data_IF_639961332107
#
_entry.id   IF_639961332107
#
_cell.length_a   1.000
_cell.length_b   1.000
_cell.length_c   1.000
_cell.angle_alpha   90.00
_cell.angle_beta   90.00
_cell.angle_gamma   90.00
#
_symmetry.space_group_name_H-M   'P 1'
#
loop_
_entity.id
_entity.type
_entity.pdbx_description
1 polymer ?
#
# COMPACT_ATOMS: atom_id res chain seq x y z
N UNK A 1 -6.86 20.54 -27.90
CA UNK A 1 -7.28 21.11 -26.74
C UNK A 1 -9.07 21.27 -25.91
N UNK A 2 -9.40 22.70 -26.74
CA UNK A 2 -10.82 23.11 -26.89
C UNK A 2 -11.56 21.92 -26.48
N UNK A 3 -11.93 21.48 -27.59
CA UNK A 3 -12.67 20.30 -27.73
C UNK A 3 -12.70 19.37 -26.53
N UNK A 4 -11.68 18.77 -26.37
CA UNK A 4 -10.93 18.23 -24.96
C UNK A 4 -11.78 18.62 -23.29
N UNK A 5 -11.42 19.76 -23.86
CA UNK A 5 -12.40 21.01 -22.46
C UNK A 5 -14.08 20.73 -22.27
N UNK A 6 -13.94 21.06 -23.78
CA UNK A 6 -15.68 20.82 -23.62
C UNK A 6 -16.36 19.67 -23.80
N UNK A 7 -15.37 18.49 -23.80
CA UNK A 7 -16.37 16.90 -23.39
C UNK A 7 -16.01 16.73 -22.38
N UNK A 8 -14.77 17.03 -21.40
CA UNK A 8 -14.80 16.85 -20.08
C UNK A 8 -15.95 17.67 -19.40
N UNK A 9 -16.04 19.09 -19.71
CA UNK A 9 -17.19 19.23 -18.75
C UNK A 9 -18.96 18.61 -19.41
N UNK A 10 -18.95 18.24 -20.28
CA UNK A 10 -20.27 17.76 -20.28
C UNK A 10 -20.42 16.26 -19.63
N UNK A 11 -19.47 15.80 -19.83
CA UNK A 11 -19.07 14.35 -19.23
C UNK A 11 -19.43 14.21 -17.56
N UNK A 12 -18.89 15.57 -17.14
CA UNK A 12 -18.97 15.78 -15.22
C UNK A 12 -20.61 16.42 -15.70
N UNK A 13 -21.33 17.01 -16.44
CA UNK A 13 -22.82 17.07 -16.50
C UNK A 13 -23.64 15.60 -16.80
N UNK A 14 -23.06 14.73 -17.49
CA UNK A 14 -23.53 13.61 -17.56
C UNK A 14 -23.77 12.91 -16.38
N UNK A 15 -22.03 12.93 -15.64
CA UNK A 15 -22.37 12.01 -14.56
C UNK A 15 -23.26 11.93 -13.58
N UNK A 16 -23.14 10.41 -13.08
CA UNK A 16 -24.47 9.94 -12.27
C UNK A 16 -23.51 9.60 -11.31
N UNK A 17 -23.94 10.63 -9.30
CA UNK A 17 -23.18 10.01 -8.38
C UNK A 17 -24.25 8.58 -7.98
N UNK A 18 -22.86 7.35 -7.69
CA UNK A 18 -23.31 6.31 -7.01
C UNK A 18 -23.42 6.38 -5.49
N UNK A 19 -24.48 7.15 -5.26
CA UNK A 19 -24.82 7.38 -3.66
C UNK A 19 -25.09 6.59 -2.82
N UNK A 20 -25.96 4.83 -3.15
CA UNK A 20 -26.62 4.37 -2.66
C UNK A 20 -25.89 2.83 -2.84
N UNK A 21 -25.87 1.78 -1.75
CA UNK A 21 -25.00 0.58 -2.03
C UNK A 21 -25.95 -0.19 -2.85
N UNK A 22 -26.79 -0.29 -3.56
CA UNK A 22 -27.40 -0.83 -4.96
C UNK A 22 -26.67 -0.54 -6.04
N UNK A 23 -26.04 0.97 -6.36
CA UNK A 23 -25.83 1.63 -7.52
C UNK A 23 -23.72 0.73 -6.96
N UNK A 24 -23.56 1.25 -6.19
CA UNK A 24 -22.11 0.68 -5.81
C UNK A 24 -22.15 -0.81 -6.32
N UNK A 25 -23.18 -1.41 -5.80
CA UNK A 25 -23.21 -3.16 -6.53
C UNK A 25 -23.07 -3.82 -7.99
N UNK A 26 -24.07 -2.53 -8.46
CA UNK A 26 -24.09 -2.67 -9.91
C UNK A 26 -23.32 -2.60 -10.74
N UNK A 27 -22.29 -1.18 -10.14
CA UNK A 27 -20.92 -1.04 -10.93
C UNK A 27 -20.01 -2.08 -10.48
N UNK A 28 -19.77 -2.38 -9.70
CA UNK A 28 -19.06 -4.07 -8.84
C UNK A 28 -18.80 -4.84 -10.05
N UNK A 29 -20.72 -5.03 -10.05
CA UNK A 29 -20.82 -6.57 -10.84
C UNK A 29 -20.22 -6.37 -12.12
N UNK A 30 -20.55 -5.35 -12.91
CA UNK A 30 -20.22 -4.60 -14.29
C UNK A 30 -18.55 -5.05 -14.64
N UNK A 31 -18.14 -4.47 -13.25
CA UNK A 31 -16.75 -4.47 -13.39
C UNK A 31 -16.30 -5.93 -13.10
N UNK A 32 -17.01 -6.39 -12.24
CA UNK A 32 -16.34 -8.29 -12.34
C UNK A 32 -16.96 -8.98 -13.54
N UNK A 33 -17.39 -8.63 -14.52
CA UNK A 33 -17.59 -9.23 -15.14
C UNK A 33 -19.33 -10.03 -15.37
N UNK A 34 -20.05 -9.39 -15.13
CA UNK A 34 -21.53 -9.59 -14.40
C UNK A 34 -21.18 -10.27 -12.93
N UNK A 35 -20.48 -10.75 -12.44
CA UNK A 35 -20.73 -11.28 -10.72
C UNK A 35 -21.41 -10.32 -10.02
N UNK A 36 -22.48 -10.64 -9.73
CA UNK A 36 -23.39 -10.41 -8.44
C UNK A 36 -22.59 -10.66 -7.24
N UNK A 37 -22.01 -11.94 -6.83
CA UNK A 37 -21.24 -12.03 -5.51
C UNK A 37 -20.56 -10.94 -5.43
N UNK A 38 -19.32 -10.76 -6.44
CA UNK A 38 -18.44 -9.72 -6.09
C UNK A 38 -18.86 -8.46 -6.29
N UNK A 39 -19.96 -7.71 -6.83
CA UNK A 39 -20.41 -6.58 -6.81
C UNK A 39 -20.69 -6.32 -4.92
N UNK A 40 -21.80 -7.45 -4.62
CA UNK A 40 -22.45 -7.81 -3.36
C UNK A 40 -21.39 -7.45 -2.39
N UNK A 41 -20.03 -8.43 -2.44
CA UNK A 41 -18.90 -8.22 -1.55
C UNK A 41 -18.47 -6.61 -1.70
N UNK A 42 -18.72 -6.33 -2.72
CA UNK A 42 -17.86 -4.87 -2.73
C UNK A 42 -18.59 -3.70 -2.04
N UNK A 43 -19.78 -3.72 -2.23
CA UNK A 43 -21.12 -2.62 -1.54
C UNK A 43 -21.13 -2.87 0.23
N UNK A 44 -21.03 -4.29 0.62
CA UNK A 44 -20.56 -4.62 2.05
C UNK A 44 -19.57 -4.31 2.69
N UNK A 45 -17.99 -4.19 1.73
CA UNK A 45 -17.29 -4.04 2.36
C UNK A 45 -17.46 -2.36 2.35
N UNK A 46 -17.15 -1.29 1.69
CA UNK A 46 -17.76 -0.25 1.15
C UNK A 46 -18.70 0.42 2.90
N UNK A 47 -19.24 -0.32 2.73
CA UNK A 47 -20.55 -0.05 4.21
C UNK A 47 -19.83 0.37 5.56
N UNK A 48 -18.77 -1.38 5.36
CA UNK A 48 -18.75 -1.12 6.46
C UNK A 48 -17.63 -0.21 7.11
N UNK A 49 -15.84 -0.14 6.45
CA UNK A 49 -15.09 0.66 6.32
C UNK A 49 -15.67 2.71 5.35
N UNK A 50 -16.63 2.41 5.14
CA UNK A 50 -17.12 4.13 4.93
C UNK A 50 -16.47 4.39 3.51
N UNK A 51 -16.80 5.38 2.91
CA UNK A 51 -16.94 5.86 1.35
C UNK A 51 -15.31 6.25 1.26
N UNK A 52 -14.54 6.40 2.23
CA UNK A 52 -13.34 7.04 2.30
C UNK A 52 -12.12 5.98 3.59
N UNK A 53 -13.32 4.79 3.01
CA UNK A 53 -12.49 3.67 3.74
C UNK A 53 -11.44 2.80 3.15
N UNK A 54 -10.20 2.35 3.57
CA UNK A 54 -9.06 1.53 2.53
C UNK A 54 -9.77 -0.18 2.16
N UNK A 55 -9.21 -0.69 1.47
CA UNK A 55 -10.24 -2.09 0.89
C UNK A 55 -8.68 -2.38 0.46
N UNK A 56 -8.70 -4.34 0.78
CA UNK A 56 -7.54 -4.46 0.64
C UNK A 56 -8.02 -6.15 0.06
N UNK A 57 -7.57 -6.55 -0.86
CA UNK A 57 -7.95 -7.98 -1.08
C UNK A 57 -6.78 -8.89 -1.14
N UNK A 58 -6.92 -10.23 -0.45
CA UNK A 58 -5.53 -11.23 -0.32
C UNK A 58 -6.59 -12.61 -0.98
N UNK A 59 -5.61 -13.67 -1.04
CA UNK A 59 -5.74 -14.65 -2.07
C UNK A 59 -6.41 -15.66 -0.38
N UNK A 60 -7.69 -16.08 -0.79
CA UNK A 60 -8.15 -16.93 0.41
C UNK A 60 -7.54 -18.85 0.66
N UNK A 61 -7.81 -19.27 1.52
CA UNK A 61 -7.43 -20.45 1.96
C UNK A 61 -8.46 -21.43 1.28
N UNK A 62 -9.42 -21.18 1.42
CA UNK A 62 -10.95 -21.80 1.61
C UNK A 62 -11.70 -21.63 -0.06
N UNK A 63 -12.89 -22.20 -0.06
CA UNK A 63 -13.59 -21.74 -1.33
C UNK A 63 -14.65 -20.76 -0.85
N UNK A 64 -14.88 -20.40 0.08
CA UNK A 64 -15.60 -19.43 0.48
C UNK A 64 -14.86 -18.36 0.66
N UNK A 65 -15.53 -16.92 0.12
CA UNK A 65 -15.47 -15.49 0.18
C UNK A 65 -15.35 -15.00 1.44
N UNK A 66 -14.42 -14.59 2.16
CA UNK A 66 -13.86 -13.92 3.34
C UNK A 66 -13.98 -12.27 3.64
N UNK A 67 -15.22 -11.49 4.59
CA UNK A 67 -14.71 -10.19 4.53
C UNK A 67 -14.63 -10.14 5.77
N UNK A 68 -13.23 -9.77 6.27
CA UNK A 68 -12.74 -9.08 7.96
C UNK A 68 -12.58 -7.48 7.68
N UNK A 69 -12.55 -6.82 8.67
CA UNK A 69 -12.49 -5.29 9.09
C UNK A 69 -11.65 -5.67 10.03
N UNK A 70 -10.65 -5.43 9.63
CA UNK A 70 -8.92 -5.39 10.87
C UNK A 70 -8.76 -3.81 11.04
N UNK A 71 -7.92 -4.01 11.70
CA UNK A 71 -7.65 -2.52 12.20
C UNK A 71 -6.31 -2.06 11.66
N UNK A 72 -5.73 -1.41 10.98
CA UNK A 72 -4.43 -0.70 9.59
C UNK A 72 -4.77 0.81 9.22
N UNK A 73 -3.87 1.01 8.61
CA UNK A 73 -3.72 2.32 8.04
C UNK A 73 -3.10 2.61 6.63
N UNK A 74 -3.32 3.34 5.96
CA UNK A 74 -2.34 3.96 4.50
C UNK A 74 -2.35 5.42 4.82
N UNK A 75 -1.23 5.26 4.30
CA UNK A 75 -0.41 6.60 3.78
C UNK A 75 0.15 7.38 2.60
N UNK A 76 0.35 8.04 1.74
CA UNK A 76 0.55 9.04 0.48
C UNK A 76 2.05 8.55 1.02
N UNK A 77 2.89 7.56 0.50
CA UNK A 77 4.27 7.51 0.27
C UNK A 77 4.58 6.04 -0.30
N UNK A 78 5.19 6.54 -1.30
CA UNK A 78 6.01 4.98 -2.04
C UNK A 78 7.25 4.21 -1.41
N UNK A 79 7.35 3.40 -2.13
CA UNK A 79 8.74 3.14 -2.06
C UNK A 79 10.01 3.69 -2.49
N UNK A 80 10.65 4.02 -1.50
CA UNK A 80 12.06 4.46 -2.35
C UNK A 80 12.68 4.31 -3.80
N UNK A 81 12.76 2.93 -3.87
CA UNK A 81 13.73 2.33 -4.94
C UNK A 81 12.65 1.25 -5.75
N UNK A 82 12.19 1.30 -6.92
CA UNK A 82 10.99 -0.13 -7.51
C UNK A 82 12.55 -1.22 -7.81
N UNK A 83 13.80 -1.68 -7.20
CA UNK A 83 14.10 -2.54 -7.09
C UNK A 83 13.64 -3.17 -5.50
N UNK A 84 12.42 -2.61 -5.11
CA UNK A 84 11.45 -3.64 -3.99
C UNK A 84 10.77 -4.49 -4.05
N UNK A 85 10.24 -4.13 -5.70
CA UNK A 85 8.78 -4.84 -6.28
C UNK A 85 9.17 -6.42 -6.15
N UNK A 86 8.36 -6.72 -5.53
CA UNK A 86 8.68 -8.67 -5.60
C UNK A 86 7.24 -9.44 -5.82
N UNK A 87 5.89 -8.08 -6.63
CA UNK A 87 5.39 -8.43 -8.03
C UNK A 87 5.01 -8.08 -8.77
N UNK A 88 6.24 -8.13 -9.74
CA UNK A 88 6.28 -7.28 -10.63
C UNK A 88 4.84 -7.11 -12.04
N UNK A 89 3.98 -7.75 -11.78
CA UNK A 89 2.79 -7.90 -12.36
C UNK A 89 2.23 -6.80 -12.03
N UNK A 90 2.16 -6.49 -10.41
CA UNK A 90 1.19 -5.47 -10.20
C UNK A 90 2.01 -4.14 -9.80
N UNK A 91 3.22 -3.95 -9.78
CA UNK A 91 4.35 -3.28 -9.32
C UNK A 91 4.19 -3.04 -8.25
N UNK A 92 3.60 -3.59 -7.10
CA UNK A 92 3.37 -3.86 -5.90
C UNK A 92 4.57 -4.37 -4.66
N UNK A 93 4.65 -4.19 -3.72
CA UNK A 93 5.86 -4.67 -2.73
C UNK A 93 4.57 -5.65 -1.72
N UNK A 94 5.11 -6.83 -1.07
CA UNK A 94 3.46 -7.48 -0.38
C UNK A 94 4.83 -8.20 0.75
N UNK A 95 4.92 -8.01 1.60
CA UNK A 95 5.63 -8.71 2.77
C UNK A 95 4.62 -9.35 3.64
N UNK A 96 4.64 -10.36 3.93
CA UNK A 96 4.38 -11.35 4.58
C UNK A 96 4.89 -11.34 6.28
N UNK A 97 3.88 -11.39 7.66
CA UNK A 97 4.35 -10.77 8.80
C UNK A 97 5.58 -10.18 9.12
N UNK A 98 5.82 -8.86 8.47
CA UNK A 98 7.01 -8.19 8.39
C UNK A 98 7.20 -7.22 9.44
N UNK A 99 8.45 -7.39 10.12
CA UNK A 99 8.89 -6.10 11.43
C UNK A 99 8.56 -4.94 10.37
N UNK A 100 8.25 -3.76 11.22
CA UNK A 100 8.07 -2.59 10.86
C UNK A 100 9.28 -1.54 11.47
N UNK A 101 10.11 -1.03 10.97
CA UNK A 101 11.02 0.05 12.28
C UNK A 101 10.58 1.16 11.69
N UNK A 102 10.41 1.99 12.76
CA UNK A 102 10.07 3.55 12.81
C UNK A 102 11.76 4.49 12.83
N UNK A 103 11.74 5.26 12.24
CA UNK A 103 12.74 6.24 12.42
C UNK A 103 12.55 7.25 12.13
N UNK A 104 12.64 7.89 13.25
CA UNK A 104 11.98 10.07 12.61
C UNK A 104 13.47 10.43 11.89
N UNK A 105 14.58 10.00 12.03
CA UNK A 105 15.78 10.59 11.50
C UNK A 105 15.94 10.34 9.80
N UNK A 106 16.57 10.99 9.23
CA UNK A 106 17.58 10.55 8.04
C UNK A 106 18.28 9.02 8.20
N UNK A 107 18.25 8.02 7.34
CA UNK A 107 19.42 7.03 7.01
C UNK A 107 19.82 7.09 6.20
N UNK A 108 21.52 7.67 6.24
CA UNK A 108 22.57 7.61 5.20
C UNK A 108 23.57 7.02 4.62
N UNK A 109 23.79 5.56 6.31
CA UNK A 109 24.89 4.98 6.65
C UNK A 109 24.06 3.58 7.17
N UNK A 110 24.42 2.40 6.23
CA UNK A 110 24.17 1.92 6.72
C UNK A 110 24.58 0.88 8.19
N UNK A 111 25.87 1.30 8.44
CA UNK A 111 26.19 0.49 9.83
C UNK A 111 25.58 0.99 10.92
N UNK A 112 24.70 2.00 10.97
CA UNK A 112 24.05 2.68 12.15
C UNK A 112 22.59 1.22 12.04
N UNK A 113 22.28 0.58 10.96
CA UNK A 113 21.41 -0.43 10.55
C UNK A 113 21.64 -1.92 10.59
N UNK A 114 23.01 -2.51 10.57
CA UNK A 114 23.80 -3.41 11.02
C UNK A 114 22.99 -3.94 12.04
N UNK A 115 23.29 -3.58 13.35
CA UNK A 115 22.23 -4.79 14.50
C UNK A 115 21.46 -4.77 14.32
N UNK A 116 20.21 -4.31 14.14
CA UNK A 116 18.39 -4.77 13.45
C UNK A 116 18.78 -5.41 12.09
N UNK A 117 19.43 -5.18 11.24
CA UNK A 117 18.79 -5.89 9.78
C UNK A 117 19.82 -7.42 10.52
N UNK A 118 20.80 -7.82 11.02
CA UNK A 118 21.40 -9.01 11.61
C UNK A 118 20.16 -9.67 12.32
N UNK A 119 19.21 -8.95 13.55
CA UNK A 119 18.43 -9.59 14.04
C UNK A 119 17.53 -9.77 13.37
N UNK A 120 16.72 -9.32 12.36
CA UNK A 120 15.88 -9.37 11.03
C UNK A 120 16.09 -10.47 10.54
N UNK A 121 17.56 -10.80 9.73
CA UNK A 121 17.84 -11.97 9.38
C UNK A 121 17.89 -13.10 10.24
N UNK A 122 18.23 -12.58 11.23
CA UNK A 122 18.17 -14.24 11.90
C UNK A 122 17.07 -14.65 12.19
N UNK A 123 15.41 -13.89 12.42
CA UNK A 123 14.51 -14.42 12.63
C UNK A 123 13.94 -14.80 11.25
N UNK A 124 14.28 -14.89 10.36
CA UNK A 124 13.58 -15.00 8.69
C UNK A 124 12.95 -14.57 8.07
N UNK A 125 12.65 -12.86 9.00
CA UNK A 125 10.84 -12.36 8.43
C UNK A 125 11.37 -11.50 7.37
N UNK A 126 10.57 -10.68 6.56
CA UNK A 126 11.05 -9.25 6.30
C UNK A 126 11.02 -8.20 7.20
N UNK A 127 11.06 -7.07 6.61
CA UNK A 127 11.23 -5.52 6.91
C UNK A 127 10.95 -4.62 6.49
N UNK A 128 10.29 -3.85 7.17
CA UNK A 128 10.07 -2.57 6.30
C UNK A 128 10.47 -1.60 7.30
N UNK A 129 10.70 -0.27 6.27
CA UNK A 129 11.73 0.38 7.06
C UNK A 129 10.83 1.81 6.25
N UNK A 130 10.20 2.66 8.25
CA UNK A 130 9.74 3.88 7.33
C UNK A 130 10.47 5.01 8.27
N UNK A 131 11.37 6.22 7.47
CA UNK A 131 12.40 6.77 7.90
C UNK A 131 11.96 8.39 7.57
N UNK A 132 12.57 9.67 8.19
CA UNK A 132 12.43 10.48 7.14
C UNK A 132 13.07 10.51 5.52
N UNK A 133 13.76 9.96 5.67
CA UNK A 133 14.65 9.61 4.27
C UNK A 133 15.77 8.17 4.28
N UNK A 134 15.52 7.42 3.47
CA UNK A 134 16.26 6.66 2.96
C UNK A 134 17.52 7.04 2.00
N UNK A 135 18.68 6.71 2.32
CA UNK A 135 19.50 7.86 0.89
C UNK A 135 20.79 7.44 1.36
N UNK A 136 21.44 7.90 -0.63
CA UNK A 136 22.97 7.24 -0.63
C UNK A 136 23.55 6.20 -0.46
N UNK A 137 24.47 5.43 0.62
CA UNK A 137 24.88 4.20 0.62
C UNK A 137 24.14 3.45 1.35
N UNK A 138 23.21 3.80 2.10
CA UNK A 138 22.38 2.47 2.96
C UNK A 138 21.43 2.14 1.83
N UNK A 139 20.45 3.10 1.03
CA UNK A 139 19.85 2.78 -0.15
C UNK A 139 20.44 1.60 -1.07
N UNK A 140 21.24 1.55 -1.45
CA UNK A 140 22.14 1.46 -2.20
C UNK A 140 22.81 -0.35 -1.70
N UNK A 141 22.78 -0.36 -0.32
CA UNK A 141 23.36 -1.06 -0.12
C UNK A 141 21.80 -2.11 0.17
N UNK A 142 20.98 -1.81 1.01
CA UNK A 142 19.72 -2.37 0.89
C UNK A 142 18.73 -2.92 -0.24
N UNK A 143 18.92 -1.97 -1.32
CA UNK A 143 18.54 -2.35 -2.87
C UNK A 143 19.28 -3.63 -3.20
N UNK A 144 20.72 -3.79 -3.50
CA UNK A 144 21.56 -4.79 -3.56
C UNK A 144 21.33 -5.72 -2.70
N UNK A 145 21.49 -5.81 -1.65
CA UNK A 145 21.19 -7.05 -0.52
C UNK A 145 19.61 -7.74 -0.82
N UNK A 146 18.29 -6.74 -1.03
CA UNK A 146 17.01 -7.10 -1.67
C UNK A 146 17.14 -7.98 -2.90
N UNK A 147 18.13 -7.86 -3.54
CA UNK A 147 18.19 -7.96 -5.25
C UNK A 147 18.62 -8.97 -5.18
N UNK A 148 19.68 -9.65 -3.98
CA UNK A 148 20.62 -11.13 -3.94
C UNK A 148 19.55 -11.76 -3.11
N UNK A 149 18.35 -11.55 -2.63
CA UNK A 149 17.68 -12.31 -1.88
C UNK A 149 18.15 -12.62 -0.44
N UNK A 150 19.52 -11.40 0.08
CA UNK A 150 20.07 -11.91 1.26
C UNK A 150 19.01 -11.29 2.60
N UNK A 151 18.82 -9.95 2.41
CA UNK A 151 17.46 -9.66 3.08
C UNK A 151 16.34 -9.14 2.36
N UNK A 152 15.14 -9.39 2.59
CA UNK A 152 13.70 -9.00 2.65
C UNK A 152 13.19 -7.85 2.85
N UNK A 153 13.92 -6.54 2.55
CA UNK A 153 13.50 -5.40 3.18
C UNK A 153 12.88 -4.51 1.94
N UNK A 154 12.19 -3.83 2.32
CA UNK A 154 11.58 -2.87 1.66
C UNK A 154 11.79 -0.88 2.71
N UNK A 155 11.90 0.01 1.99
CA UNK A 155 12.15 1.26 2.63
C UNK A 155 11.29 2.51 1.21
N UNK A 156 10.18 2.98 2.60
CA UNK A 156 9.45 4.37 2.42
C UNK A 156 9.54 5.50 3.24
N UNK A 157 9.44 6.72 2.78
CA UNK A 157 9.32 7.92 3.50
C UNK A 157 8.36 7.39 4.43
N UNK A 158 8.53 8.84 5.80
CA UNK A 158 7.65 9.12 6.74
C UNK A 158 6.16 9.69 6.36
N UNK A 159 5.14 9.64 6.65
CA UNK A 159 4.07 10.46 6.46
C UNK A 159 4.38 12.31 6.92
N UNK A 160 3.91 12.83 6.13
CA UNK A 160 4.02 14.34 7.03
C UNK A 160 5.75 15.04 6.97
N UNK A 161 5.41 16.01 7.54
CA UNK A 161 6.75 16.90 8.08
C UNK A 161 7.10 17.46 9.18
N UNK A 162 8.13 17.75 10.19
CA UNK A 162 8.19 18.29 11.26
C UNK A 162 7.42 17.33 12.49
N UNK A 163 7.25 18.28 13.75
CA UNK A 163 6.48 17.42 14.41
C UNK A 163 5.28 16.74 14.08
N UNK A 164 4.92 17.34 13.16
CA UNK A 164 3.21 16.18 12.53
C UNK A 164 3.92 15.13 11.88
N UNK A 165 5.13 14.75 11.74
CA UNK A 165 6.09 13.06 11.56
C UNK A 165 5.66 12.86 12.48
N UNK A 166 6.54 13.25 13.70
CA UNK A 166 6.69 12.23 14.94
C UNK A 166 5.36 12.04 15.71
N UNK A 167 4.59 12.80 15.44
CA UNK A 167 2.99 12.77 15.94
C UNK A 167 2.76 11.17 15.19
N UNK A 168 3.04 11.35 13.91
CA UNK A 168 2.39 9.82 13.06
C UNK A 168 3.05 8.57 13.37
N UNK A 169 4.50 8.93 13.43
CA UNK A 169 5.02 7.74 13.93
C UNK A 169 5.22 7.00 15.20
N UNK A 170 4.64 7.76 15.97
CA UNK A 170 4.20 7.21 17.35
C UNK A 170 2.81 6.46 17.48
#
# INVERSE_FOLDING_TARGET
DKAVVAAVAELQALSQPCADNNAIAQVGTISANSDEKVGALIAEAMDKVGRDGVITVEDGQGLEDELAVVEGMQFDRGYLSPYFINKPETGSVELDDPFILLVDKKVSNIREMLPVLEGVAKAGKPLIIVAEDVEGEALATLVVNTMRGIVKVAAVKAPGFGDRRKAMLQ
#
